data_IF_359569353901
#
_entry.id   IF_359569353901
#
_cell.length_a   1.000
_cell.length_b   1.000
_cell.length_c   1.000
_cell.angle_alpha   90.00
_cell.angle_beta   90.00
_cell.angle_gamma   90.00
#
_symmetry.space_group_name_H-M   'P 1'
#
loop_
_entity.id
_entity.type
_entity.pdbx_description
1 polymer ?
#
# COMPACT_ATOMS: atom_id res chain seq x y z
N UNK A 1 105.15 66.69 2.15
CA UNK A 1 106.68 66.11 1.92
C UNK A 1 107.65 67.03 2.35
N UNK A 2 108.60 66.98 3.75
CA UNK A 2 109.66 67.78 4.58
C UNK A 2 108.70 68.14 6.02
N UNK A 3 109.33 68.90 7.26
CA UNK A 3 110.24 68.06 7.71
C UNK A 3 110.42 68.50 9.08
N UNK A 4 111.17 67.88 9.77
CA UNK A 4 111.04 67.90 11.36
C UNK A 4 111.76 68.70 12.70
N UNK A 5 111.61 68.95 13.67
CA UNK A 5 112.71 69.61 14.33
C UNK A 5 113.20 70.57 14.58
N UNK A 6 113.63 71.78 15.80
CA UNK A 6 114.20 71.58 16.98
C UNK A 6 114.07 72.32 17.66
N UNK A 7 114.32 72.18 18.74
CA UNK A 7 115.10 72.77 20.20
C UNK A 7 114.74 74.21 21.12
N UNK A 8 115.26 74.61 22.39
CA UNK A 8 116.10 74.04 23.71
C UNK A 8 115.60 74.56 24.69
N UNK A 9 115.04 73.64 25.65
CA UNK A 9 115.91 73.21 27.12
C UNK A 9 116.61 73.94 27.83
N UNK A 10 116.50 73.94 29.22
CA UNK A 10 117.21 74.38 30.63
C UNK A 10 116.98 75.55 31.12
N UNK A 11 116.49 76.14 32.34
CA UNK A 11 116.47 74.97 33.39
C UNK A 11 116.19 75.94 34.98
N UNK A 12 116.35 75.96 36.07
CA UNK A 12 116.62 74.39 36.40
C UNK A 12 116.67 74.71 38.37
N UNK A 13 116.27 74.04 39.02
CA UNK A 13 116.24 74.15 40.67
C UNK A 13 115.52 74.77 41.65
N UNK A 14 114.43 74.69 42.72
CA UNK A 14 114.61 73.63 43.87
C UNK A 14 114.28 74.53 45.44
N UNK A 15 113.64 73.51 46.18
CA UNK A 15 113.14 73.84 47.35
C UNK A 15 113.91 74.74 48.39
N UNK A 16 112.28 75.46 49.01
CA UNK A 16 112.31 76.28 50.28
C UNK A 16 110.69 76.26 50.59
N UNK A 17 109.95 76.37 51.58
CA UNK A 17 110.79 76.06 53.10
C UNK A 17 109.56 75.60 53.96
N UNK A 18 109.63 75.06 55.32
CA UNK A 18 108.65 74.26 55.98
C UNK A 18 107.60 75.93 57.04
N UNK A 19 106.82 75.41 57.41
CA UNK A 19 106.16 75.82 58.53
C UNK A 19 105.71 77.21 58.97
N UNK A 20 104.31 77.18 59.63
CA UNK A 20 103.99 78.48 60.66
C UNK A 20 102.30 77.86 61.10
N UNK A 21 102.29 76.76 62.27
CA UNK A 21 101.73 77.94 63.47
C UNK A 21 100.26 78.71 62.88
N UNK A 22 99.27 78.72 63.97
CA UNK A 22 99.36 78.39 65.17
C UNK A 22 97.44 78.50 65.33
N UNK A 23 96.54 77.76 66.42
CA UNK A 23 95.67 77.87 67.12
C UNK A 23 94.22 77.77 66.27
N UNK A 24 93.07 77.41 67.32
CA UNK A 24 91.65 76.59 66.51
C UNK A 24 90.47 77.67 67.14
N UNK A 25 89.81 77.42 66.26
CA UNK A 25 88.08 77.00 67.47
C UNK A 25 86.88 76.22 66.96
N UNK A 26 86.95 75.54 68.24
CA UNK A 26 85.27 74.70 68.31
C UNK A 26 84.09 74.89 67.29
N UNK A 27 83.71 73.33 67.31
CA UNK A 27 82.70 72.72 66.91
C UNK A 27 81.24 73.85 67.49
N UNK A 28 80.59 73.34 66.70
CA UNK A 28 79.44 72.78 66.97
C UNK A 28 78.14 72.47 65.85
N UNK A 29 78.39 71.08 65.23
CA UNK A 29 78.03 70.45 64.38
C UNK A 29 77.44 69.27 64.68
N UNK A 30 76.67 69.15 65.27
CA UNK A 30 75.52 67.53 65.75
C UNK A 30 74.35 67.19 65.17
N UNK A 31 73.29 68.35 65.48
CA UNK A 31 71.59 68.90 65.44
C UNK A 31 71.13 68.39 64.57
N UNK A 32 71.74 68.95 63.09
CA UNK A 32 70.97 68.45 62.16
C UNK A 32 70.98 67.61 61.10
N UNK A 33 72.09 66.70 61.21
CA UNK A 33 72.05 65.31 60.50
C UNK A 33 70.89 65.08 61.14
N UNK A 34 70.45 64.11 62.00
CA UNK A 34 69.49 63.29 62.49
C UNK A 34 68.03 63.40 62.04
N UNK A 35 67.66 65.17 61.68
CA UNK A 35 65.98 65.34 61.83
C UNK A 35 66.18 64.90 59.93
N UNK A 36 67.09 65.35 59.21
CA UNK A 36 66.97 64.77 57.79
C UNK A 36 66.73 62.75 57.90
N UNK A 37 67.77 62.24 58.12
CA UNK A 37 67.82 60.67 58.69
C UNK A 37 65.99 60.34 59.04
N UNK A 38 65.19 61.03 60.30
CA UNK A 38 64.15 60.34 60.45
C UNK A 38 62.90 60.68 59.66
N UNK A 39 63.60 62.13 58.88
CA UNK A 39 62.27 62.37 57.65
C UNK A 39 62.54 61.07 56.75
N UNK A 40 63.94 60.32 56.05
CA UNK A 40 63.74 59.43 55.41
C UNK A 40 63.63 58.19 55.85
N UNK A 41 63.77 57.51 57.06
CA UNK A 41 63.58 57.08 57.77
C UNK A 41 61.51 56.67 58.06
N UNK A 42 60.88 57.97 58.23
CA UNK A 42 59.08 58.08 58.27
C UNK A 42 58.41 58.01 56.82
N UNK A 43 59.26 58.14 55.61
CA UNK A 43 58.88 57.84 54.11
C UNK A 43 59.28 57.12 53.61
N UNK A 44 60.43 56.15 54.33
CA UNK A 44 61.28 54.55 53.81
C UNK A 44 59.82 54.01 54.62
N UNK A 45 59.32 53.51 56.15
CA UNK A 45 58.48 53.35 56.70
C UNK A 45 56.89 53.55 56.03
N UNK A 46 56.35 54.91 55.65
CA UNK A 46 55.12 54.36 54.73
C UNK A 46 55.27 53.90 53.48
N UNK A 47 56.55 54.24 52.87
CA UNK A 47 56.26 53.53 51.38
C UNK A 47 56.52 52.24 51.67
N UNK A 48 56.81 51.05 52.73
CA UNK A 48 56.88 49.62 53.12
C UNK A 48 55.13 49.62 53.62
N UNK A 49 54.74 50.58 54.76
CA UNK A 49 53.42 50.48 54.62
C UNK A 49 52.20 50.81 53.40
N UNK A 50 52.48 51.30 52.12
CA UNK A 50 51.55 51.94 51.34
C UNK A 50 52.04 50.63 50.43
N UNK A 51 53.17 49.84 49.98
CA UNK A 51 53.70 48.83 49.42
C UNK A 51 53.15 47.55 50.28
N UNK A 52 53.04 47.36 51.77
CA UNK A 52 52.10 46.23 52.11
C UNK A 52 51.10 46.21 51.77
N UNK A 53 49.95 47.36 52.10
CA UNK A 53 49.07 47.69 51.58
C UNK A 53 48.57 47.40 50.29
N UNK A 54 49.15 47.44 49.09
CA UNK A 54 48.98 47.12 47.55
C UNK A 54 49.17 46.07 47.46
N UNK A 55 50.14 45.46 47.89
CA UNK A 55 50.23 43.74 48.20
C UNK A 55 49.26 43.20 49.04
N UNK A 56 48.81 43.75 49.75
CA UNK A 56 47.25 42.98 50.47
C UNK A 56 46.15 43.50 49.57
N UNK A 57 45.87 44.64 48.84
CA UNK A 57 45.05 44.72 47.68
C UNK A 57 45.19 43.62 46.95
N UNK A 58 46.02 43.93 45.89
CA UNK A 58 46.37 43.03 44.85
C UNK A 58 46.29 40.90 45.48
N UNK A 59 46.57 40.91 46.58
CA UNK A 59 46.14 39.23 47.22
C UNK A 59 44.96 39.10 47.09
N UNK A 60 44.05 40.36 47.86
CA UNK A 60 42.47 40.52 47.80
C UNK A 60 41.65 40.37 46.63
N UNK A 61 42.41 40.65 45.68
CA UNK A 61 41.53 40.81 44.27
C UNK A 61 42.43 39.51 43.28
N UNK A 62 43.31 39.38 43.52
CA UNK A 62 43.45 37.96 43.29
C UNK A 62 42.55 36.29 43.48
N UNK A 63 42.65 36.90 44.81
CA UNK A 63 41.55 35.82 45.20
C UNK A 63 40.10 35.94 45.44
N UNK A 64 39.81 37.12 45.01
CA UNK A 64 38.63 37.23 44.56
C UNK A 64 37.76 37.21 42.98
N UNK A 65 38.96 37.72 42.21
CA UNK A 65 39.13 37.00 41.17
C UNK A 65 39.34 35.08 40.90
N UNK A 66 39.72 34.78 41.26
CA UNK A 66 39.90 33.45 41.44
C UNK A 66 38.58 32.46 42.56
N UNK A 67 38.04 33.15 42.81
CA UNK A 67 37.18 32.35 43.05
C UNK A 67 35.50 32.76 42.20
N UNK A 68 35.54 34.12 41.70
CA UNK A 68 35.13 34.14 40.57
C UNK A 68 34.89 33.34 39.49
N UNK A 69 36.45 33.31 39.09
CA UNK A 69 36.48 32.01 38.42
C UNK A 69 35.83 30.38 38.38
N UNK A 70 36.51 30.16 39.70
CA UNK A 70 36.12 28.68 40.41
C UNK A 70 34.66 28.88 40.18
N UNK A 71 33.55 29.94 40.33
CA UNK A 71 32.02 29.61 40.82
C UNK A 71 31.59 29.33 39.39
N UNK A 72 32.22 30.72 38.77
CA UNK A 72 32.17 30.66 36.98
C UNK A 72 32.05 29.01 36.59
N UNK A 73 33.51 28.56 36.62
CA UNK A 73 33.76 27.14 36.23
C UNK A 73 32.97 25.94 36.26
N UNK A 74 32.59 26.06 37.67
CA UNK A 74 31.26 25.21 38.16
C UNK A 74 30.08 25.17 37.55
N UNK A 75 29.60 26.58 37.47
CA UNK A 75 28.64 26.61 36.97
C UNK A 75 28.36 26.61 35.55
N UNK A 76 29.11 26.51 34.97
CA UNK A 76 29.68 25.91 33.46
C UNK A 76 29.55 24.80 33.07
N UNK A 77 30.34 23.63 34.27
CA UNK A 77 30.45 22.56 34.09
C UNK A 77 29.35 21.62 34.27
N UNK A 78 27.95 22.64 35.61
CA UNK A 78 26.26 22.27 35.67
C UNK A 78 26.00 22.23 34.77
N UNK A 79 26.20 23.43 33.65
CA UNK A 79 25.20 23.40 32.51
C UNK A 79 26.20 22.93 31.39
N UNK A 80 27.14 22.36 30.88
CA UNK A 80 27.65 21.46 30.38
C UNK A 80 27.31 20.06 30.89
N UNK A 81 26.78 19.68 32.09
CA UNK A 81 26.01 18.31 32.37
C UNK A 81 24.87 18.33 32.06
N UNK A 82 24.20 19.33 32.36
CA UNK A 82 22.63 19.67 32.33
C UNK A 82 22.69 19.43 30.58
N UNK A 83 23.30 20.28 29.69
CA UNK A 83 23.52 20.26 28.38
C UNK A 83 23.65 18.89 27.26
N UNK A 84 24.46 18.18 28.18
CA UNK A 84 24.92 16.76 27.63
C UNK A 84 23.53 15.67 28.00
N UNK A 85 22.81 15.98 28.66
CA UNK A 85 21.86 15.25 29.59
C UNK A 85 20.59 15.21 28.46
N UNK A 86 20.34 16.31 28.44
CA UNK A 86 19.32 16.83 27.57
C UNK A 86 19.75 16.57 25.98
N UNK A 87 20.78 16.74 25.26
CA UNK A 87 21.22 15.92 23.98
C UNK A 87 21.27 14.73 24.14
N UNK A 88 21.73 14.13 24.99
CA UNK A 88 21.43 12.45 25.17
C UNK A 88 19.87 11.97 25.30
N UNK A 89 19.53 12.97 25.65
CA UNK A 89 17.83 12.10 25.88
C UNK A 89 16.86 12.74 24.97
N UNK A 90 17.32 13.65 24.09
CA UNK A 90 16.97 14.16 22.74
C UNK A 90 17.59 13.30 21.41
N UNK A 91 18.66 12.88 21.90
CA UNK A 91 19.17 11.86 20.60
C UNK A 91 18.38 10.27 20.78
N UNK A 92 18.17 10.01 21.91
CA UNK A 92 17.09 8.74 22.48
C UNK A 92 15.77 8.86 21.66
N UNK A 93 15.74 10.27 21.59
CA UNK A 93 13.87 10.75 21.17
C UNK A 93 13.78 10.46 19.60
N UNK A 94 15.06 11.04 19.31
CA UNK A 94 14.81 11.03 17.89
C UNK A 94 15.37 9.77 17.16
N UNK A 95 15.88 8.75 17.68
CA UNK A 95 16.26 7.33 17.39
C UNK A 95 15.13 6.16 17.59
N UNK A 96 14.56 6.56 18.63
CA UNK A 96 12.71 5.90 18.73
C UNK A 96 11.83 6.42 17.80
N UNK A 97 11.73 7.74 17.58
CA UNK A 97 10.51 8.19 16.42
C UNK A 97 11.43 7.82 14.98
N UNK A 98 12.42 7.62 14.55
CA UNK A 98 13.20 7.00 13.67
C UNK A 98 12.34 5.76 13.35
N UNK A 99 12.92 5.09 14.24
CA UNK A 99 12.38 3.90 14.15
C UNK A 99 11.02 3.06 14.55
N UNK A 100 10.00 3.86 14.97
CA UNK A 100 8.62 3.83 15.15
C UNK A 100 8.25 4.61 13.40
N UNK A 101 9.01 5.84 12.95
CA UNK A 101 8.59 6.14 11.60
C UNK A 101 9.02 4.81 10.25
N UNK A 102 10.00 4.19 10.88
CA UNK A 102 10.35 2.97 9.82
C UNK A 102 9.14 2.04 10.16
N UNK A 103 8.77 1.62 11.11
CA UNK A 103 7.83 0.43 11.64
C UNK A 103 6.38 1.20 10.84
N UNK A 104 6.12 2.19 10.90
CA UNK A 104 4.92 2.50 10.54
C UNK A 104 4.79 2.99 9.05
N UNK A 105 6.34 3.15 8.22
CA UNK A 105 6.22 2.71 7.02
C UNK A 105 5.72 1.21 6.37
N UNK A 106 7.21 0.44 6.89
CA UNK A 106 6.58 -0.80 6.63
C UNK A 106 4.77 -1.41 7.01
N UNK A 107 4.37 -0.87 8.00
CA UNK A 107 2.83 -1.42 8.52
C UNK A 107 2.16 -0.91 7.30
N UNK A 108 2.19 0.32 6.78
CA UNK A 108 1.63 1.15 5.65
C UNK A 108 1.67 0.77 4.37
N UNK A 109 2.97 -0.22 3.92
CA UNK A 109 3.07 -1.01 2.68
C UNK A 109 2.75 -2.02 2.56
N UNK A 110 2.53 -2.89 3.65
CA UNK A 110 1.85 -4.23 4.12
C UNK A 110 0.54 -3.83 4.52
N UNK A 111 -0.21 -2.94 4.55
CA UNK A 111 -1.77 -2.70 4.63
C UNK A 111 -2.13 -1.93 3.05
N UNK A 112 -1.14 -1.20 2.19
CA UNK A 112 -1.57 -1.01 0.81
C UNK A 112 -1.35 -2.49 -0.18
N UNK A 113 -0.29 -3.25 0.18
CA UNK A 113 -0.23 -4.48 -0.63
C UNK A 113 -1.34 -5.33 -0.51
N UNK A 114 -2.11 -5.37 0.64
CA UNK A 114 -3.08 -6.41 1.01
C UNK A 114 -4.47 -5.85 0.70
N UNK A 115 -4.53 -4.29 0.65
CA UNK A 115 -5.53 -3.50 0.19
C UNK A 115 -5.68 -4.13 -1.31
N UNK A 116 -4.38 -4.00 -2.13
CA UNK A 116 -4.59 -4.08 -3.53
C UNK A 116 -4.62 -6.18 -4.12
N UNK A 117 -4.24 -6.43 -3.15
CA UNK A 117 -4.67 -8.14 -3.33
C UNK A 117 -5.97 -8.19 -2.95
N UNK A 118 -6.75 -7.61 -2.27
CA UNK A 118 -8.20 -7.88 -1.99
C UNK A 118 -9.09 -7.27 -3.00
N UNK A 119 -8.73 -5.94 -3.09
CA UNK A 119 -9.63 -5.23 -4.42
C UNK A 119 -9.38 -6.25 -5.30
N UNK A 120 -7.77 -6.93 -6.29
CA UNK A 120 -7.65 -7.72 -7.03
C UNK A 120 -8.92 -9.44 -7.13
N UNK A 121 -8.92 -9.46 -5.45
CA UNK A 121 -9.69 -10.64 -5.41
C UNK A 121 -10.74 -10.54 -5.28
N UNK A 122 -11.69 -9.65 -5.19
CA UNK A 122 -12.87 -8.89 -4.94
C UNK A 122 -13.04 -8.75 -6.77
N UNK A 123 -12.13 -8.36 -7.35
CA UNK A 123 -12.72 -7.64 -8.73
C UNK A 123 -12.91 -9.44 -9.89
N UNK A 124 -12.28 -10.31 -9.28
CA UNK A 124 -11.75 -11.58 -9.75
C UNK A 124 -13.03 -12.36 -9.26
N UNK A 125 -13.66 -12.14 -8.05
CA UNK A 125 -14.85 -12.90 -7.34
C UNK A 125 -16.06 -12.19 -8.33
N UNK A 126 -16.36 -10.78 -8.46
CA UNK A 126 -17.15 -10.31 -8.81
C UNK A 126 -17.39 -10.65 -10.57
N UNK A 127 -16.02 -10.69 -11.52
CA UNK A 127 -16.14 -11.42 -12.85
C UNK A 127 -16.99 -12.83 -12.61
N UNK A 128 -15.91 -13.50 -12.07
CA UNK A 128 -16.40 -15.14 -11.84
C UNK A 128 -18.24 -15.03 -11.27
N UNK A 129 -18.67 -14.20 -10.50
CA UNK A 129 -20.02 -13.92 -10.22
C UNK A 129 -21.02 -13.47 -11.47
N UNK A 130 -20.49 -12.77 -12.37
CA UNK A 130 -21.12 -12.67 -13.63
C UNK A 130 -20.85 -13.57 -14.52
N UNK A 131 -19.92 -14.27 -14.74
CA UNK A 131 -19.99 -15.28 -16.11
C UNK A 131 -20.69 -16.88 -15.28
N UNK A 132 -21.06 -16.93 -13.86
CA UNK A 132 -21.60 -17.66 -13.46
C UNK A 132 -23.00 -17.71 -13.76
N UNK A 133 -23.83 -16.32 -13.75
CA UNK A 133 -24.65 -15.40 -13.86
C UNK A 133 -25.67 -16.14 -15.03
N UNK A 134 -24.40 -15.90 -16.15
CA UNK A 134 -24.56 -16.19 -17.59
C UNK A 134 -24.45 -17.40 -17.96
N UNK A 135 -23.85 -18.19 -17.07
CA UNK A 135 -23.84 -20.26 -17.66
C UNK A 135 -25.58 -20.30 -17.15
N UNK A 136 -25.97 -19.96 -15.83
CA UNK A 136 -27.06 -20.05 -14.98
C UNK A 136 -28.12 -20.04 -16.36
N UNK A 137 -28.07 -18.49 -16.75
CA UNK A 137 -29.39 -17.93 -17.18
C UNK A 137 -29.49 -18.74 -18.57
N UNK A 138 -28.04 -19.52 -19.90
CA UNK A 138 -28.16 -20.36 -20.29
C UNK A 138 -28.89 -21.55 -20.19
N UNK A 139 -28.41 -22.11 -18.78
CA UNK A 139 -28.47 -23.90 -18.62
C UNK A 139 -30.57 -23.59 -18.06
N UNK A 140 -30.64 -22.61 -17.44
CA UNK A 140 -32.45 -22.18 -17.44
C UNK A 140 -32.95 -22.55 -18.78
N UNK A 141 -32.34 -21.71 -19.88
CA UNK A 141 -33.16 -21.41 -21.26
C UNK A 141 -33.01 -22.95 -22.12
N UNK A 142 -31.59 -23.18 -21.93
CA UNK A 142 -31.56 -24.45 -22.91
C UNK A 142 -32.58 -25.90 -21.86
N UNK A 143 -32.91 -25.67 -20.28
CA UNK A 143 -33.59 -26.75 -19.90
C UNK A 143 -34.88 -26.71 -19.96
N UNK A 144 -35.63 -25.28 -20.77
CA UNK A 144 -37.15 -25.13 -20.63
C UNK A 144 -37.48 -25.34 -22.30
N UNK A 145 -35.87 -25.12 -23.16
CA UNK A 145 -36.26 -25.22 -24.53
C UNK A 145 -36.31 -27.10 -24.56
N UNK A 146 -35.15 -27.72 -24.05
CA UNK A 146 -35.60 -29.19 -24.20
C UNK A 146 -36.36 -29.81 -23.37
N UNK A 147 -37.10 -29.34 -22.51
CA UNK A 147 -38.83 -29.61 -21.60
C UNK A 147 -39.87 -29.15 -22.92
N UNK A 148 -40.19 -28.03 -23.93
CA UNK A 148 -40.55 -27.56 -24.91
C UNK A 148 -40.55 -28.87 -25.89
N UNK A 149 -39.27 -29.18 -26.01
CA UNK A 149 -39.38 -30.51 -27.49
C UNK A 149 -39.02 -31.65 -26.72
N UNK A 150 -39.33 -32.01 -25.54
CA UNK A 150 -40.11 -33.52 -24.49
C UNK A 150 -41.28 -33.34 -25.06
N UNK A 151 -42.49 -32.01 -24.90
CA UNK A 151 -43.15 -32.26 -24.54
C UNK A 151 -44.26 -32.31 -26.02
N UNK A 152 -43.42 -31.52 -26.69
CA UNK A 152 -43.57 -31.81 -28.51
C UNK A 152 -43.48 -33.46 -28.83
N UNK A 153 -42.36 -33.67 -28.42
CA UNK A 153 -41.70 -35.33 -29.02
C UNK A 153 -43.10 -36.30 -28.68
N UNK A 154 -43.54 -36.18 -26.88
CA UNK A 154 -44.41 -36.94 -26.73
C UNK A 154 -45.62 -36.60 -27.48
N UNK A 155 -46.15 -35.67 -27.37
CA UNK A 155 -47.34 -35.25 -28.11
C UNK A 155 -47.22 -36.15 -29.50
N UNK A 156 -46.41 -35.93 -30.61
CA UNK A 156 -46.45 -36.22 -32.03
C UNK A 156 -46.12 -38.13 -31.54
N UNK A 157 -45.38 -38.30 -30.88
CA UNK A 157 -45.58 -39.87 -30.80
C UNK A 157 -47.00 -40.35 -30.25
N UNK A 158 -47.79 -39.85 -29.30
CA UNK A 158 -48.99 -40.24 -29.06
C UNK A 158 -49.92 -40.08 -30.34
N UNK A 159 -50.09 -38.93 -30.81
CA UNK A 159 -50.54 -38.85 -32.27
C UNK A 159 -50.44 -39.86 -33.08
N UNK A 160 -49.19 -40.19 -34.07
CA UNK A 160 -49.28 -41.35 -34.51
C UNK A 160 -49.04 -42.33 -33.79
N UNK A 161 -49.18 -42.93 -32.96
CA UNK A 161 -49.47 -43.81 -31.88
C UNK A 161 -51.01 -44.01 -32.20
N UNK A 162 -52.10 -42.92 -32.42
CA UNK A 162 -53.00 -43.37 -32.56
C UNK A 162 -53.82 -43.43 -33.60
N UNK A 163 -52.76 -42.85 -34.62
CA UNK A 163 -52.88 -42.88 -35.80
C UNK A 163 -52.70 -44.74 -36.39
N UNK A 164 -51.91 -45.34 -36.06
CA UNK A 164 -50.84 -46.35 -36.25
C UNK A 164 -51.79 -47.68 -35.96
N UNK A 165 -52.59 -47.24 -34.85
CA UNK A 165 -53.43 -48.39 -34.30
C UNK A 165 -54.72 -48.27 -34.93
N UNK A 166 -55.35 -46.97 -35.64
CA UNK A 166 -56.22 -46.66 -35.97
C UNK A 166 -56.00 -47.64 -37.61
N UNK A 167 -54.74 -47.43 -38.40
CA UNK A 167 -54.45 -48.15 -39.30
C UNK A 167 -54.33 -49.42 -39.18
N UNK A 168 -54.16 -49.86 -38.20
CA UNK A 168 -54.28 -51.78 -38.14
C UNK A 168 -55.44 -51.88 -38.00
N UNK A 169 -56.34 -51.39 -37.26
CA UNK A 169 -58.28 -51.85 -36.95
C UNK A 169 -58.27 -51.75 -38.13
N UNK A 170 -58.52 -50.56 -39.03
CA UNK A 170 -58.54 -50.33 -40.45
C UNK A 170 -58.48 -51.62 -41.77
N UNK A 171 -57.02 -51.82 -41.31
CA UNK A 171 -56.50 -52.96 -42.22
C UNK A 171 -56.81 -54.62 -41.37
N UNK A 172 -57.10 -54.60 -40.50
CA UNK A 172 -57.70 -55.77 -39.97
C UNK A 172 -59.52 -56.25 -40.56
N UNK A 173 -60.06 -54.89 -40.64
CA UNK A 173 -61.44 -55.10 -40.73
C UNK A 173 -61.23 -55.05 -42.33
N UNK A 174 -60.52 -54.32 -43.08
CA UNK A 174 -60.54 -55.13 -44.59
C UNK A 174 -59.88 -56.29 -44.90
N UNK A 175 -58.83 -57.06 -44.06
CA UNK A 175 -58.77 -58.08 -44.53
C UNK A 175 -59.55 -59.32 -43.98
N UNK A 176 -60.40 -58.90 -43.11
CA UNK A 176 -61.72 -59.93 -42.83
C UNK A 176 -62.91 -59.67 -43.71
N UNK A 177 -63.54 -58.52 -44.35
CA UNK A 177 -64.42 -58.10 -45.24
C UNK A 177 -63.86 -58.95 -46.60
N UNK A 178 -62.40 -58.96 -46.81
CA UNK A 178 -61.44 -59.69 -48.19
C UNK A 178 -61.77 -61.23 -48.15
N UNK A 179 -61.46 -61.99 -46.70
CA UNK A 179 -61.61 -63.46 -46.26
C UNK A 179 -63.53 -63.55 -46.53
N UNK A 180 -64.34 -62.96 -46.17
CA UNK A 180 -65.75 -63.24 -46.37
C UNK A 180 -65.99 -63.18 -47.78
N UNK A 181 -65.49 -62.19 -48.46
CA UNK A 181 -65.95 -61.93 -49.92
C UNK A 181 -65.23 -63.49 -50.63
N UNK A 182 -64.41 -63.85 -50.16
CA UNK A 182 -63.66 -64.99 -50.77
C UNK A 182 -64.25 -66.18 -50.73
N UNK A 183 -64.48 -66.29 -49.27
CA UNK A 183 -65.43 -67.20 -49.17
C UNK A 183 -66.84 -67.49 -48.89
N UNK A 184 -67.76 -66.37 -49.71
CA UNK A 184 -68.56 -66.11 -50.55
C UNK A 184 -69.00 -66.93 -51.49
N UNK A 185 -67.83 -66.61 -52.32
CA UNK A 185 -67.40 -66.97 -53.52
C UNK A 185 -66.95 -68.07 -54.14
N UNK A 186 -66.58 -69.13 -53.02
CA UNK A 186 -65.81 -70.21 -52.89
C UNK A 186 -66.70 -71.33 -52.43
N UNK A 187 -67.83 -70.70 -51.72
CA UNK A 187 -68.99 -71.74 -51.52
C UNK A 187 -70.45 -71.18 -51.41
N UNK A 188 -70.53 -71.37 -52.66
CA UNK A 188 -72.27 -70.38 -52.93
C UNK A 188 -72.86 -71.50 -52.66
N UNK A 189 -74.25 -70.99 -51.96
CA UNK A 189 -75.30 -71.85 -51.79
C UNK A 189 -75.95 -72.00 -52.61
N UNK A 190 -77.25 -73.11 -52.71
CA UNK A 190 -77.57 -73.20 -53.78
C UNK A 190 -78.89 -71.94 -54.27
N UNK A 191 -79.15 -71.01 -53.53
CA UNK A 191 -79.75 -70.02 -53.46
C UNK A 191 -78.83 -68.81 -54.25
N UNK A 192 -77.80 -68.63 -53.62
CA UNK A 192 -76.58 -67.94 -54.12
C UNK A 192 -76.05 -67.78 -55.17
N UNK A 193 -75.76 -69.27 -55.69
CA UNK A 193 -75.87 -69.63 -57.25
C UNK A 193 -76.65 -69.72 -58.06
N UNK A 194 -78.00 -69.45 -57.75
CA UNK A 194 -79.36 -68.64 -58.78
C UNK A 194 -78.90 -66.79 -58.76
N UNK A 195 -79.13 -66.17 -57.47
CA UNK A 195 -78.77 -64.81 -57.68
C UNK A 195 -77.83 -64.40 -58.07
N UNK A 196 -76.49 -65.52 -58.64
CA UNK A 196 -75.48 -65.04 -59.34
C UNK A 196 -75.95 -64.63 -60.67
N UNK A 197 -77.10 -65.40 -61.07
CA UNK A 197 -77.62 -65.52 -62.78
C UNK A 197 -77.88 -64.52 -63.33
N UNK A 198 -78.87 -63.78 -62.41
CA UNK A 198 -79.38 -63.04 -63.38
C UNK A 198 -80.27 -61.41 -62.09
N UNK A 199 -79.89 -60.45 -62.13
CA UNK A 199 -80.73 -59.00 -61.99
C UNK A 199 -80.61 -58.71 -60.44
N UNK A 200 -80.39 -59.76 -59.40
CA UNK A 200 -80.09 -59.04 -58.03
C UNK A 200 -78.97 -58.58 -57.99
N UNK A 201 -77.64 -59.06 -58.80
CA UNK A 201 -76.41 -58.08 -58.50
C UNK A 201 -76.82 -56.91 -59.04
N UNK A 202 -77.02 -55.83 -60.01
CA UNK A 202 -77.42 -54.52 -59.74
C UNK A 202 -78.05 -54.22 -58.89
N UNK A 203 -78.74 -54.36 -58.07
CA UNK A 203 -79.01 -53.77 -56.61
C UNK A 203 -78.17 -54.02 -55.87
N UNK A 204 -77.62 -54.74 -55.82
CA UNK A 204 -76.42 -55.11 -54.52
C UNK A 204 -75.03 -54.64 -55.43
N UNK A 205 -75.09 -54.51 -56.70
CA UNK A 205 -73.56 -53.73 -56.98
C UNK A 205 -73.92 -51.91 -56.86
N UNK A 206 -75.18 -51.78 -56.52
CA UNK A 206 -75.39 -50.16 -56.40
C UNK A 206 -75.17 -50.11 -55.06
N UNK A 207 -75.79 -51.28 -53.77
CA UNK A 207 -75.46 -50.89 -52.36
C UNK A 207 -73.96 -50.93 -52.11
N UNK A 208 -73.11 -51.87 -52.69
CA UNK A 208 -71.75 -52.06 -52.79
C UNK A 208 -71.17 -50.40 -53.03
N UNK A 209 -71.40 -49.87 -54.22
CA UNK A 209 -71.17 -48.73 -55.03
C UNK A 209 -71.05 -47.34 -53.67
N UNK A 210 -72.38 -47.85 -53.12
CA UNK A 210 -72.83 -46.71 -52.64
C UNK A 210 -71.75 -46.98 -51.02
N UNK A 211 -71.34 -48.16 -50.29
CA UNK A 211 -70.94 -48.12 -49.54
C UNK A 211 -69.36 -47.94 -49.53
N UNK A 212 -68.83 -48.07 -50.98
CA UNK A 212 -67.52 -47.91 -51.53
C UNK A 212 -67.10 -46.49 -51.70
N UNK A 213 -68.55 -45.60 -52.01
CA UNK A 213 -68.36 -44.69 -52.17
C UNK A 213 -68.50 -43.63 -50.99
N UNK A 214 -69.27 -44.24 -49.94
CA UNK A 214 -69.73 -43.40 -48.69
C UNK A 214 -68.43 -43.34 -48.40
N UNK A 215 -66.98 -45.07 -48.75
CA UNK A 215 -65.91 -44.66 -47.50
C UNK A 215 -64.92 -43.55 -48.31
N UNK A 216 -64.69 -43.46 -49.76
CA UNK A 216 -63.98 -43.10 -50.70
C UNK A 216 -64.40 -41.27 -50.10
N UNK A 217 -65.76 -41.01 -50.06
CA UNK A 217 -66.13 -39.70 -49.35
C UNK A 217 -65.72 -39.09 -47.95
N UNK A 218 -65.55 -40.26 -47.10
CA UNK A 218 -64.89 -39.76 -45.78
C UNK A 218 -63.36 -39.96 -46.31
N UNK A 219 -62.83 -40.79 -46.80
CA UNK A 219 -60.89 -40.35 -46.68
C UNK A 219 -61.31 -39.23 -47.66
N UNK A 220 -61.97 -38.37 -48.72
CA UNK A 220 -61.48 -38.09 -49.47
C UNK A 220 -61.90 -36.15 -48.12
N UNK A 221 -62.59 -36.80 -47.66
CA UNK A 221 -63.04 -35.27 -46.24
C UNK A 221 -62.11 -35.53 -44.93
N UNK A 222 -61.22 -36.80 -44.90
CA UNK A 222 -60.26 -36.80 -43.73
C UNK A 222 -59.09 -36.09 -44.81
N UNK A 223 -58.99 -36.20 -46.31
CA UNK A 223 -57.85 -35.75 -47.13
C UNK A 223 -58.06 -34.17 -47.46
N UNK A 224 -59.07 -33.49 -47.20
CA UNK A 224 -59.48 -32.28 -47.68
C UNK A 224 -59.19 -31.82 -46.02
N UNK A 225 -60.05 -32.15 -44.98
CA UNK A 225 -59.67 -31.29 -43.43
C UNK A 225 -58.23 -31.23 -43.22
N UNK A 226 -57.68 -32.53 -43.55
CA UNK A 226 -56.17 -32.59 -43.42
C UNK A 226 -55.25 -31.40 -44.33
N UNK A 227 -55.87 -30.94 -45.43
CA UNK A 227 -54.96 -30.15 -45.96
C UNK A 227 -55.72 -28.95 -45.56
N UNK A 228 -56.83 -28.26 -44.91
CA UNK A 228 -57.26 -26.82 -44.23
C UNK A 228 -56.56 -26.34 -43.17
N UNK A 229 -56.05 -27.93 -42.31
CA UNK A 229 -55.14 -27.39 -40.89
C UNK A 229 -53.45 -26.99 -40.90
N UNK A 230 -53.36 -27.09 -42.41
CA UNK A 230 -52.26 -26.58 -43.16
C UNK A 230 -52.03 -25.14 -43.31
N UNK A 231 -52.62 -24.60 -43.42
CA UNK A 231 -52.72 -22.69 -43.40
C UNK A 231 -52.97 -21.80 -42.71
#
# INVERSE_FOLDING_TARGET
MKLKVAQKIVGLFILALLAGMLVPQSAIAAEKKDKAARRQALMMQKMKQDMEAEKAAMQTQFDTEKKALQEQLLAKDTELDKTNKALASSQRKAKNLSIELTKTIDEKTAVESKLTDTQAKLDATQSSLTDLKGVHAQALADLKFNDNQRKTISKNLADTTKELNTCSIKNGKLHQFGTELIHIYDTPSQYEAVMQKEQFFQLKRVELENILQNQQDKLDEERFSSKKTVN
#
